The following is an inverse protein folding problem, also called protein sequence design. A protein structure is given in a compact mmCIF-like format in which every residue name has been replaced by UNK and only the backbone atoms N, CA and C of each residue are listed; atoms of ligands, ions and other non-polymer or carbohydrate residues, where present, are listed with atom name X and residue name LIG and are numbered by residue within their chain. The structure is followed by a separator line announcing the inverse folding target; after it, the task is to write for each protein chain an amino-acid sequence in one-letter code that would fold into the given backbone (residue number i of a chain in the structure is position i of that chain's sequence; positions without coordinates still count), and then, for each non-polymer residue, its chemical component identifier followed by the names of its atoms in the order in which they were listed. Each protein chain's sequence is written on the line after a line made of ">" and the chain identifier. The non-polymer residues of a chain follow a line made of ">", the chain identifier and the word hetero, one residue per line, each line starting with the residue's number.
data_IF_746867284155
#
_entry.id   IF_746867284155
#
_cell.length_a   1.000
_cell.length_b   1.000
_cell.length_c   1.000
_cell.angle_alpha   90.00
_cell.angle_beta   90.00
_cell.angle_gamma   90.00
#
_symmetry.space_group_name_H-M   'P 1'
#
loop_
_entity.id
_entity.type
_entity.pdbx_description
1 polymer ?
#
# COMPACT_ATOMS: atom_id res chain seq x y z
N UNK A 1 11.02 -6.17 -11.98
CA UNK A 1 11.89 -7.21 -12.94
C UNK A 1 12.17 -8.32 -12.07
N UNK A 2 13.08 -8.15 -11.28
CA UNK A 2 13.73 -9.55 -10.37
C UNK A 2 12.98 -10.02 -9.90
N UNK A 3 11.97 -9.48 -8.77
CA UNK A 3 10.98 -10.29 -7.97
C UNK A 3 10.06 -11.15 -8.79
N UNK A 4 9.84 -10.68 -9.91
CA UNK A 4 8.60 -11.38 -11.22
C UNK A 4 9.98 -12.79 -11.10
N UNK A 5 10.87 -13.06 -11.57
CA UNK A 5 11.54 -13.67 -12.15
C UNK A 5 11.92 -15.21 -10.73
N UNK A 6 12.25 -13.83 -9.91
CA UNK A 6 11.84 -14.67 -8.28
C UNK A 6 11.23 -15.52 -8.13
N UNK A 7 9.80 -14.67 -8.19
CA UNK A 7 8.53 -15.59 -8.21
C UNK A 7 8.03 -16.73 -9.11
N UNK A 8 8.27 -16.61 -10.32
CA UNK A 8 8.55 -17.67 -11.29
C UNK A 8 9.11 -18.55 -11.46
N UNK A 9 10.50 -18.73 -10.38
CA UNK A 9 11.21 -19.99 -10.14
C UNK A 9 10.74 -20.66 -8.37
N UNK A 10 10.14 -20.13 -7.61
CA UNK A 10 9.49 -20.48 -6.88
C UNK A 10 8.51 -21.55 -6.68
N UNK A 11 8.64 -22.60 -6.61
CA UNK A 11 7.47 -23.22 -6.98
C UNK A 11 7.34 -24.07 -5.30
N UNK A 12 6.25 -24.50 -4.75
CA UNK A 12 6.11 -25.07 -3.38
C UNK A 12 4.61 -26.17 -3.17
N UNK A 13 4.87 -27.01 -2.28
CA UNK A 13 3.96 -27.71 -2.31
C UNK A 13 2.38 -26.63 -1.95
N UNK A 14 2.04 -25.93 -1.46
CA UNK A 14 1.52 -24.95 -1.12
C UNK A 14 0.73 -23.89 -2.27
N UNK A 15 1.27 -24.13 -3.41
CA UNK A 15 0.86 -22.75 -4.18
C UNK A 15 2.53 -22.23 -4.99
N UNK A 16 2.37 -21.27 -5.95
CA UNK A 16 3.32 -20.74 -6.22
C UNK A 16 3.74 -19.16 -5.78
N UNK A 17 2.52 -18.37 -6.18
CA UNK A 17 2.57 -17.47 -5.27
C UNK A 17 2.02 -17.24 -3.55
N UNK A 18 0.77 -17.68 -3.60
CA UNK A 18 0.66 -17.58 -1.92
C UNK A 18 1.98 -17.47 -0.54
N UNK A 19 2.69 -18.53 -1.30
CA UNK A 19 3.80 -18.42 0.25
C UNK A 19 4.56 -17.44 0.44
N UNK A 20 4.58 -16.55 -0.49
CA UNK A 20 5.07 -14.40 -0.65
C UNK A 20 4.46 -13.68 0.22
N UNK A 21 2.81 -13.99 0.37
CA UNK A 21 2.08 -13.51 1.09
C UNK A 21 2.39 -13.56 2.52
N UNK A 22 2.67 -14.70 2.80
CA UNK A 22 3.01 -15.34 4.55
C UNK A 22 4.53 -15.07 4.86
N UNK A 23 5.28 -15.49 3.59
CA UNK A 23 6.72 -14.99 4.57
C UNK A 23 6.95 -13.23 4.70
N UNK A 24 6.44 -12.76 4.04
CA UNK A 24 6.77 -11.01 3.86
C UNK A 24 5.39 -10.68 4.44
N UNK A 25 4.52 -10.78 5.05
CA UNK A 25 3.35 -10.43 6.32
C UNK A 25 3.96 -9.46 6.79
N UNK A 26 5.20 -10.56 7.75
CA UNK A 26 5.44 -10.10 9.79
C UNK A 26 6.84 -9.26 9.08
N UNK A 27 7.56 -9.36 8.07
CA UNK A 27 8.28 -8.03 7.95
C UNK A 27 8.03 -7.14 7.26
N UNK A 28 6.83 -7.03 6.79
CA UNK A 28 5.83 -5.41 6.29
C UNK A 28 5.05 -4.69 6.82
N UNK A 29 4.55 -5.79 8.28
CA UNK A 29 3.66 -4.93 9.40
C UNK A 29 5.40 -4.45 9.95
N UNK A 30 6.34 -4.77 10.60
CA UNK A 30 7.34 -4.87 11.08
C UNK A 30 8.58 -3.32 10.74
N UNK A 31 8.13 -3.53 9.16
CA UNK A 31 9.21 -2.31 8.94
C UNK A 31 8.35 -1.25 8.66
N UNK A 32 6.96 -1.38 8.08
CA UNK A 32 6.14 -0.35 8.76
C UNK A 32 5.51 0.21 10.01
N UNK A 33 6.11 -0.28 10.93
CA UNK A 33 6.02 0.50 12.21
C UNK A 33 7.77 1.16 12.21
N UNK A 34 8.44 0.13 12.16
CA UNK A 34 9.97 0.92 11.90
C UNK A 34 10.21 2.58 11.39
N UNK A 35 9.26 2.50 10.13
CA UNK A 35 9.81 3.60 9.34
C UNK A 35 9.25 4.99 10.28
N UNK A 36 8.18 4.43 11.52
CA UNK A 36 7.89 5.82 12.45
C UNK A 36 8.41 5.79 13.51
N UNK A 37 8.78 4.78 13.57
CA UNK A 37 10.28 4.65 14.78
C UNK A 37 11.30 5.89 14.96
N UNK A 38 11.20 6.43 16.34
CA UNK A 38 12.31 8.02 16.07
C UNK A 38 13.29 7.57 16.81
N UNK A 39 14.36 6.32 16.42
CA UNK A 39 15.34 6.39 17.58
C UNK A 39 16.07 7.23 18.24
N UNK A 40 16.58 7.48 19.18
CA UNK A 40 17.73 8.88 19.75
C UNK A 40 18.83 8.35 19.19
N UNK A 41 18.74 8.98 17.85
CA UNK A 41 20.16 9.31 17.41
C UNK A 41 20.49 10.59 17.14
N UNK A 42 21.57 10.62 16.97
CA UNK A 42 22.32 11.77 15.73
C UNK A 42 21.93 12.09 14.94
N UNK A 43 21.94 13.00 14.18
CA UNK A 43 21.29 13.81 13.01
C UNK A 43 21.68 12.97 12.04
N UNK A 44 22.94 12.82 11.58
CA UNK A 44 23.28 11.80 10.52
C UNK A 44 22.83 10.01 10.41
N UNK A 45 22.67 9.80 11.92
CA UNK A 45 22.08 8.60 12.66
C UNK A 45 20.65 7.87 12.06
N UNK A 46 20.08 9.24 12.09
CA UNK A 46 18.36 9.39 11.72
C UNK A 46 18.22 9.36 10.61
N UNK A 47 19.09 10.51 9.72
CA UNK A 47 19.24 9.85 8.27
C UNK A 47 19.47 8.89 7.59
N UNK A 48 20.40 8.34 8.02
CA UNK A 48 20.74 6.84 7.75
C UNK A 48 19.56 5.50 8.05
N UNK A 49 18.69 5.59 9.43
CA UNK A 49 18.29 5.07 9.51
C UNK A 49 16.36 5.28 8.47
N UNK A 50 16.56 6.39 8.83
CA UNK A 50 15.06 7.03 7.62
C UNK A 50 15.33 6.30 6.28
N UNK A 51 16.47 6.08 5.52
CA UNK A 51 16.75 5.91 4.23
C UNK A 51 16.91 4.15 4.09
N UNK A 52 17.59 4.05 5.44
CA UNK A 52 17.35 2.12 5.66
C UNK A 52 15.78 1.41 5.62
N UNK A 53 15.13 1.93 6.57
CA UNK A 53 14.09 1.30 6.67
C UNK A 53 12.73 1.63 5.56
N UNK A 54 12.85 3.00 4.81
CA UNK A 54 12.25 3.49 3.86
C UNK A 54 12.22 2.49 2.70
N UNK A 55 13.99 2.14 1.77
CA UNK A 55 14.46 1.24 1.10
C UNK A 55 13.94 -0.57 1.67
N UNK A 56 14.12 -0.76 2.92
CA UNK A 56 13.68 -2.04 3.10
C UNK A 56 12.49 -2.11 2.75
N UNK A 57 11.21 -1.19 3.70
CA UNK A 57 9.46 -1.43 3.59
C UNK A 57 9.60 -1.25 1.61
N UNK A 58 10.03 -0.56 1.34
CA UNK A 58 9.74 -0.82 -0.80
C UNK A 58 10.15 -2.06 -1.37
N UNK A 59 11.15 -2.94 -0.83
CA UNK A 59 11.69 -4.31 -1.09
C UNK A 59 10.61 -5.12 -0.63
N UNK A 60 10.57 -4.89 0.23
CA UNK A 60 9.15 -5.73 1.20
C UNK A 60 7.66 -5.71 0.12
N UNK A 61 7.72 -4.33 -0.01
CA UNK A 61 6.16 -4.03 -0.47
C UNK A 61 6.33 -4.48 -2.11
N UNK A 62 7.20 -4.40 -2.80
CA UNK A 62 7.90 -5.02 -4.12
C UNK A 62 7.70 -6.79 -3.68
N UNK A 63 8.15 -7.30 -2.95
CA UNK A 63 8.19 -8.54 -2.45
C UNK A 63 6.96 -9.23 -2.34
N UNK A 64 5.59 -8.71 -1.70
CA UNK A 64 4.61 -8.61 -1.66
C UNK A 64 3.42 -8.66 -3.26
N UNK A 65 3.86 -7.26 -3.29
CA UNK A 65 2.66 -6.68 -4.50
C UNK A 65 3.12 -7.40 -5.54
N UNK A 66 4.03 -8.00 -5.89
CA UNK A 66 4.29 -8.68 -7.35
C UNK A 66 3.91 -9.97 -7.51
N UNK A 67 3.92 -11.03 -6.47
CA UNK A 67 3.41 -12.01 -6.47
C UNK A 67 1.66 -11.68 -6.23
N UNK A 68 1.55 -10.88 -5.57
CA UNK A 68 0.02 -10.68 -4.97
C UNK A 68 -0.67 -10.36 -6.34
N UNK A 69 -0.53 -9.70 -7.48
CA UNK A 69 -0.46 -9.35 -8.88
C UNK A 69 -0.58 -10.75 -9.63
N UNK A 70 0.50 -10.79 -9.94
CA UNK A 70 0.68 -12.20 -10.43
C UNK A 70 -0.37 -12.96 -10.36
N UNK A 71 -0.85 -13.38 -8.89
CA UNK A 71 -1.61 -14.56 -8.30
C UNK A 71 -3.01 -14.34 -9.13
N UNK A 72 -3.96 -13.59 -9.49
CA UNK A 72 -4.91 -12.87 -9.93
C UNK A 72 -4.78 -14.21 -11.53
N UNK A 73 -3.91 -13.81 -12.32
CA UNK A 73 -3.80 -14.94 -13.29
C UNK A 73 -4.07 -16.49 -13.40
N UNK A 74 -3.76 -17.24 -12.20
CA UNK A 74 -3.43 -18.33 -11.66
C UNK A 74 -4.93 -18.69 -10.35
N UNK A 75 -5.74 -17.85 -10.28
CA UNK A 75 -6.70 -17.84 -9.53
C UNK A 75 -8.15 -18.75 -10.56
N UNK A 76 -8.53 -17.99 -11.31
CA UNK A 76 -8.83 -18.36 -12.35
C UNK A 76 -8.77 -18.39 -14.03
N UNK A 77 -9.03 -18.94 -14.83
CA UNK A 77 -8.96 -19.28 -16.25
C UNK A 77 -9.38 -18.47 -16.96
N UNK A 78 -10.98 -18.10 -16.41
CA UNK A 78 -11.41 -17.55 -17.26
C UNK A 78 -11.40 -15.72 -16.98
N UNK A 79 -11.69 -14.69 -18.54
CA UNK A 79 -11.51 -13.70 -18.32
C UNK A 79 -12.23 -12.91 -18.01
N UNK A 80 -13.46 -12.83 -17.62
CA UNK A 80 -14.64 -12.29 -17.27
C UNK A 80 -14.66 -12.39 -15.53
N UNK A 81 -14.04 -13.48 -15.21
CA UNK A 81 -14.00 -13.57 -13.76
C UNK A 81 -13.17 -12.46 -13.28
N UNK A 82 -11.34 -12.78 -14.25
CA UNK A 82 -10.57 -12.04 -13.52
C UNK A 82 -10.53 -10.33 -13.63
N UNK A 83 -11.96 -9.89 -14.49
CA UNK A 83 -11.64 -8.16 -14.36
C UNK A 83 -12.60 -8.52 -13.44
N UNK A 84 -13.88 -8.90 -13.07
CA UNK A 84 -14.41 -8.80 -11.73
C UNK A 84 -13.44 -8.66 -10.57
N UNK A 85 -12.36 -9.85 -10.25
CA UNK A 85 -11.40 -9.68 -9.16
C UNK A 85 -10.80 -8.56 -9.17
N UNK A 86 -10.04 -7.87 -10.52
CA UNK A 86 -9.54 -6.68 -10.46
C UNK A 86 -10.62 -5.35 -10.16
N UNK A 87 -11.70 -5.84 -10.58
CA UNK A 87 -12.80 -4.62 -10.20
C UNK A 87 -12.91 -4.51 -8.36
N UNK A 88 -13.14 -5.96 -7.59
CA UNK A 88 -13.21 -5.69 -6.62
C UNK A 88 -11.73 -5.27 -5.44
N UNK A 89 -10.67 -6.16 -6.39
CA UNK A 89 -9.49 -5.25 -5.53
C UNK A 89 -9.38 -3.96 -5.93
N UNK A 90 -9.38 -3.17 -6.93
CA UNK A 90 -9.28 -1.69 -7.06
C UNK A 90 -10.60 -1.17 -5.83
N UNK A 91 -11.63 -1.61 -5.85
CA UNK A 91 -13.03 -1.25 -5.31
C UNK A 91 -12.20 -1.54 -3.38
N UNK A 92 -11.81 -2.21 -3.19
CA UNK A 92 -11.41 -2.70 -1.95
C UNK A 92 -9.52 -1.85 -1.62
N UNK A 93 -8.75 -1.50 -2.51
CA UNK A 93 -7.97 -0.73 -2.64
C UNK A 93 -8.38 0.84 -2.02
N UNK A 94 -9.29 1.36 -2.78
CA UNK A 94 -9.89 2.77 -2.73
C UNK A 94 -10.75 2.83 -1.00
N UNK A 95 -11.73 2.00 -1.18
CA UNK A 95 -11.91 1.79 0.71
C UNK A 95 -11.34 1.78 1.42
N UNK A 96 -10.66 0.66 1.63
CA UNK A 96 -9.21 0.66 2.44
C UNK A 96 -8.25 2.08 2.07
N UNK A 97 -7.90 2.90 1.34
CA UNK A 97 -6.94 3.78 1.36
C UNK A 97 -7.90 4.92 1.91
N UNK A 98 -9.49 4.79 1.71
CA UNK A 98 -10.29 5.77 2.40
C UNK A 98 -10.29 5.98 3.66
N UNK A 99 -10.35 4.60 4.18
CA UNK A 99 -10.94 4.64 5.83
C UNK A 99 -9.24 4.46 6.58
N UNK A 100 -8.14 4.33 6.03
CA UNK A 100 -6.90 4.39 6.80
C UNK A 100 -6.28 6.15 6.17
N UNK A 101 -6.93 6.41 5.70
CA UNK A 101 -7.10 8.42 5.49
C UNK A 101 -7.55 9.14 6.51
N UNK A 102 -8.69 8.50 6.96
CA UNK A 102 -10.19 8.91 7.75
C UNK A 102 -9.36 8.93 8.82
N UNK A 103 -8.75 7.40 9.07
CA UNK A 103 -8.37 7.04 10.81
C UNK A 103 -7.21 8.07 10.71
N UNK A 104 -6.22 7.61 10.45
CA UNK A 104 -5.02 8.12 10.91
C UNK A 104 -4.95 9.35 11.69
N UNK A 105 -5.10 10.42 11.71
CA UNK A 105 -5.41 11.82 12.42
C UNK A 105 -5.61 11.59 13.63
N UNK A 106 -7.52 10.87 13.99
CA UNK A 106 -7.62 10.89 14.87
C UNK A 106 -7.08 10.08 15.81
N UNK A 107 -6.64 8.97 15.01
CA UNK A 107 -5.84 7.69 16.17
C UNK A 107 -4.71 8.00 16.59
N UNK A 108 -3.77 9.17 15.92
CA UNK A 108 -2.75 9.66 15.90
C UNK A 108 -2.88 10.78 17.52
N UNK A 109 -3.84 11.48 16.87
CA UNK A 109 -4.43 12.26 18.67
C UNK A 109 -4.80 11.54 19.61
N UNK A 110 -5.56 10.27 19.58
CA UNK A 110 -5.71 9.48 20.80
C UNK A 110 -4.61 8.70 21.16
N UNK A 111 -4.18 7.97 20.54
CA UNK A 111 -2.71 7.49 20.81
C UNK A 111 -1.32 8.62 21.86
N UNK A 112 -0.95 9.67 20.97
CA UNK A 112 -0.12 10.27 21.17
C UNK A 112 -0.72 11.43 22.14
N UNK A 113 -1.35 11.79 22.21
CA UNK A 113 -2.09 13.21 23.13
C UNK A 113 -0.98 14.31 22.48
N UNK A 114 -0.13 14.54 23.34
CA UNK A 114 1.10 15.66 23.01
C UNK A 114 2.08 15.60 22.42
N UNK A 115 2.32 14.32 22.14
CA UNK A 115 3.51 13.53 21.57
C UNK A 115 3.15 13.18 19.80
N UNK A 116 2.80 14.02 19.51
CA UNK A 116 2.56 13.17 17.63
C UNK A 116 3.32 12.16 16.86
N UNK A 117 4.75 12.47 17.59
CA UNK A 117 5.70 10.92 16.97
C UNK A 117 5.42 9.23 18.03
N UNK A 118 5.19 10.00 19.13
CA UNK A 118 4.40 8.61 19.88
C UNK A 118 3.02 8.12 19.18
N UNK A 119 1.91 9.13 18.73
CA UNK A 119 0.59 9.23 18.19
C UNK A 119 1.02 8.21 16.79
N UNK A 120 1.66 8.48 16.02
CA UNK A 120 1.89 7.95 14.63
C UNK A 120 2.92 6.68 14.54
N UNK A 121 4.08 6.46 15.64
CA UNK A 121 4.24 5.30 15.97
C UNK A 121 3.20 4.40 16.25
N UNK A 122 2.45 4.58 17.04
CA UNK A 122 1.18 3.66 17.79
C UNK A 122 -0.02 3.27 16.63
N UNK A 123 -0.07 4.35 15.68
CA UNK A 123 -1.05 4.15 14.65
C UNK A 123 -0.62 3.19 14.61
N UNK A 124 0.47 3.54 13.73
CA UNK A 124 1.57 2.38 12.35
C UNK A 124 1.67 0.70 13.24
N UNK A 125 2.12 0.81 13.98
CA UNK A 125 2.22 -0.31 14.79
C UNK A 125 0.82 -0.86 14.75
N UNK A 126 -0.10 -0.47 15.08
CA UNK A 126 -2.11 -1.28 14.80
C UNK A 126 -2.15 -0.94 13.08
N UNK A 127 -1.96 -0.30 12.59
CA UNK A 127 -2.07 -0.81 11.12
C UNK A 127 -0.97 -1.76 10.63
N UNK A 128 0.01 -1.96 11.23
CA UNK A 128 1.34 -3.16 10.69
C UNK A 128 0.80 -4.19 11.27
N UNK A 129 0.14 -4.72 12.50
CA UNK A 129 -1.10 -5.79 12.45
C UNK A 129 -2.08 -5.98 12.20
N UNK A 130 -3.08 -4.71 11.86
CA UNK A 130 -4.04 -5.28 11.04
C UNK A 130 -3.50 -5.43 9.61
N UNK A 131 -2.38 -5.37 8.78
CA UNK A 131 -2.17 -5.74 7.40
C UNK A 131 -1.44 -7.18 7.20
N UNK A 132 -0.88 -7.19 8.61
CA UNK A 132 -0.53 -8.86 8.58
C UNK A 132 -1.73 -9.77 8.93
N UNK A 133 -2.80 -9.59 9.45
CA UNK A 133 -4.16 -10.17 9.57
C UNK A 133 -4.87 -10.19 8.35
N UNK A 134 -4.43 -9.54 7.35
CA UNK A 134 -5.36 -9.30 6.20
C UNK A 134 -4.22 -10.01 5.35
N UNK A 135 -3.32 -9.99 5.62
CA UNK A 135 -2.03 -11.01 4.45
C UNK A 135 -2.77 -12.69 4.94
N UNK A 136 -2.76 -12.61 6.70
CA UNK A 136 -2.97 -13.90 6.17
C UNK A 136 -4.22 -14.42 5.83
N UNK A 137 -5.64 -13.83 6.42
CA UNK A 137 -6.76 -14.22 5.57
C UNK A 137 -6.74 -14.24 4.21
N UNK A 138 -6.21 -13.31 3.53
CA UNK A 138 -5.99 -13.39 1.75
C UNK A 138 -4.95 -15.02 1.54
N UNK A 139 -4.29 -15.15 2.52
CA UNK A 139 -3.64 -16.85 2.28
C UNK A 139 -4.17 -17.99 2.63
N UNK A 140 -5.38 -17.59 3.67
CA UNK A 140 -6.27 -18.83 3.61
C UNK A 140 -7.44 -18.77 3.07
N UNK A 141 -7.76 -17.75 2.52
CA UNK A 141 -9.13 -17.54 1.76
C UNK A 141 -8.45 -17.84 0.17
N UNK A 142 -7.21 -17.33 -0.62
CA UNK A 142 -7.31 -17.62 -1.67
C UNK A 142 -6.65 -19.13 -1.82
N UNK A 143 -6.87 -19.62 -3.24
CA UNK A 143 -6.59 -20.58 -3.77
C UNK A 143 -6.09 -20.83 -5.14
N UNK A 144 -4.61 -21.65 -5.57
CA UNK A 144 -4.54 -20.85 -6.63
C UNK A 144 -5.07 -22.60 -7.44
N UNK A 145 -6.07 -22.09 -8.83
CA UNK A 145 -6.48 -23.13 -9.44
C UNK A 145 -6.05 -23.68 -10.68
N UNK A 146 -4.93 -22.90 -11.13
CA UNK A 146 -4.78 -22.79 -12.48
C UNK A 146 -3.19 -23.03 -12.71
N UNK A 147 -2.57 -23.89 -12.83
CA UNK A 147 -0.91 -24.28 -13.00
C UNK A 147 -0.61 -23.39 -14.13
N UNK A 148 0.24 -22.67 -13.96
CA UNK A 148 0.81 -21.68 -14.53
C UNK A 148 2.09 -22.64 -15.44
N UNK A 149 1.33 -22.49 -16.68
CA UNK A 149 1.98 -23.34 -17.64
C UNK A 149 3.73 -22.63 -17.60
N UNK A 150 4.77 -23.68 -17.95
CA UNK A 150 6.22 -23.38 -17.83
C UNK A 150 6.23 -22.73 -18.76
N UNK A 151 7.12 -21.24 -18.85
CA UNK A 151 7.49 -20.13 -19.23
C UNK A 151 8.87 -21.13 -19.97
N UNK A 152 8.89 -20.96 -21.70
CA UNK A 152 10.34 -21.09 -21.96
C UNK A 152 11.26 -19.77 -21.77
N UNK A 153 12.49 -20.28 -21.45
CA UNK A 153 13.14 -19.34 -20.86
C UNK A 153 13.83 -18.45 -22.23
N UNK A 154 12.92 -17.35 -22.17
CA UNK A 154 13.10 -15.99 -23.15
C UNK A 154 13.78 -15.14 -22.75
N UNK A 155 14.63 -14.73 -23.20
CA UNK A 155 15.71 -13.58 -22.73
C UNK A 155 14.63 -11.95 -22.08
N UNK A 156 14.84 -11.80 -21.13
CA UNK A 156 14.34 -10.46 -20.96
C UNK A 156 14.26 -9.04 -22.14
N UNK A 157 15.32 -9.39 -22.77
CA UNK A 157 15.79 -7.85 -23.33
C UNK A 157 14.54 -8.47 -24.86
N UNK A 158 14.27 -9.90 -25.04
CA UNK A 158 13.74 -10.10 -26.47
C UNK A 158 11.57 -9.92 -25.71
N UNK A 159 11.68 -10.53 -24.41
CA UNK A 159 10.13 -9.77 -23.98
C UNK A 159 10.15 -8.25 -23.86
N UNK A 160 10.97 -7.15 -23.54
CA UNK A 160 11.11 -5.99 -23.37
C UNK A 160 11.14 -5.58 -25.06
N UNK A 161 11.57 -6.02 -26.12
CA UNK A 161 11.57 -5.62 -27.63
C UNK A 161 10.12 -5.81 -27.91
N UNK A 162 9.90 -7.26 -27.62
CA UNK A 162 8.31 -7.45 -28.08
C UNK A 162 7.07 -6.70 -27.78
N UNK A 163 7.05 -6.38 -26.69
CA UNK A 163 6.43 -5.43 -25.64
C UNK A 163 6.58 -3.94 -26.36
N UNK A 164 7.84 -3.70 -26.81
CA UNK A 164 7.76 -2.10 -27.25
C UNK A 164 7.41 -2.38 -28.41
N UNK A 165 6.93 -3.30 -29.51
CA UNK A 165 6.76 -3.26 -30.74
C UNK A 165 4.79 -3.63 -30.67
N UNK A 166 4.69 -3.91 -29.65
CA UNK A 166 2.89 -4.17 -29.27
C UNK A 166 2.40 -2.29 -28.60
N UNK A 167 1.92 -1.61 -29.96
CA UNK A 167 1.73 -0.41 -30.52
C UNK A 167 0.54 0.11 -28.80
N UNK A 168 -0.60 -1.13 -28.50
CA UNK A 168 -1.73 -0.91 -27.54
C UNK A 168 -0.97 -0.27 -26.46
N UNK A 169 -0.13 -2.37 -25.92
CA UNK A 169 0.53 -1.80 -24.63
C UNK A 169 1.69 -0.48 -24.25
N UNK A 170 2.23 -0.37 -25.66
CA UNK A 170 2.49 1.41 -25.39
C UNK A 170 1.75 2.97 -25.20
N UNK A 171 0.92 2.44 -25.67
CA UNK A 171 -0.41 2.92 -25.46
C UNK A 171 -0.97 3.34 -23.81
N UNK A 172 -0.84 2.13 -23.22
CA UNK A 172 -1.74 2.22 -22.19
C UNK A 172 -0.51 1.90 -21.50
N UNK A 173 0.44 1.81 -21.41
CA UNK A 173 1.81 2.70 -20.48
C UNK A 173 2.03 3.72 -20.38
N UNK A 174 1.96 4.47 -21.50
CA UNK A 174 1.92 6.14 -21.50
C UNK A 174 0.64 6.46 -20.50
N UNK A 175 -0.69 5.97 -21.08
CA UNK A 175 -1.61 6.72 -20.61
C UNK A 175 -1.60 6.68 -18.56
N UNK A 176 -0.60 4.94 -18.62
CA UNK A 176 -0.65 4.70 -16.68
C UNK A 176 0.55 5.96 -16.26
N UNK A 177 1.43 6.49 -17.29
CA UNK A 177 2.45 6.88 -16.62
C UNK A 177 1.96 8.53 -16.04
N UNK A 178 1.14 8.64 -17.17
CA UNK A 178 0.47 9.94 -17.02
C UNK A 178 -0.30 10.42 -16.19
N UNK A 179 -1.40 9.07 -16.22
CA UNK A 179 -2.14 9.15 -14.86
C UNK A 179 -1.53 9.24 -13.01
N UNK A 180 -0.73 8.18 -13.02
CA UNK A 180 0.30 8.25 -12.16
C UNK A 180 1.02 9.27 -11.47
N UNK A 181 1.28 10.23 -12.74
CA UNK A 181 2.04 11.52 -12.44
C UNK A 181 1.04 12.87 -12.19
N UNK A 182 -0.20 12.46 -12.78
CA UNK A 182 -0.98 13.41 -12.25
C UNK A 182 -1.52 13.10 -10.74
N UNK A 183 -1.57 12.10 -10.12
CA UNK A 183 -1.87 11.26 -8.74
C UNK A 183 -0.79 11.89 -7.31
N UNK A 184 0.23 11.64 -8.14
CA UNK A 184 1.37 12.08 -7.19
C UNK A 184 1.47 13.82 -7.32
N UNK A 185 1.70 14.46 -8.29
CA UNK A 185 1.57 15.96 -8.28
C UNK A 185 0.47 16.24 -7.80
N UNK A 186 -0.79 15.82 -7.28
CA UNK A 186 -2.16 16.59 -6.98
C UNK A 186 -1.82 15.73 -5.14
N UNK A 187 -1.57 14.69 -4.98
CA UNK A 187 -1.04 14.79 -3.98
C UNK A 187 -0.01 15.65 -3.15
N UNK A 188 1.07 15.57 -3.74
CA UNK A 188 1.91 16.71 -3.50
C UNK A 188 1.53 18.21 -3.41
N UNK A 189 1.36 18.99 -4.21
CA UNK A 189 0.33 20.27 -4.28
C UNK A 189 -0.46 19.91 -3.15
N UNK A 190 -1.60 19.09 -2.88
CA UNK A 190 -2.66 19.51 -1.99
C UNK A 190 -2.42 19.76 -0.39
N UNK A 191 -0.78 18.80 -0.11
CA UNK A 191 -0.60 19.11 1.40
C UNK A 191 -0.26 20.21 1.69
N UNK A 192 0.59 20.70 0.60
CA UNK A 192 1.12 21.93 0.73
C UNK A 192 0.03 22.81 0.83
N UNK A 193 -0.90 23.42 -0.32
CA UNK A 193 -2.07 24.03 0.03
C UNK A 193 -2.98 23.97 1.07
N UNK A 194 -3.31 23.14 1.70
CA UNK A 194 -3.82 22.76 3.02
C UNK A 194 -2.58 23.44 3.90
N UNK A 195 -1.61 23.40 3.68
CA UNK A 195 -0.73 23.69 5.05
C UNK A 195 -0.08 25.21 4.95
N UNK A 196 -0.56 25.60 3.64
CA UNK A 196 0.47 27.46 3.37
C UNK A 196 -0.87 28.23 3.13
N UNK A 197 -1.78 28.08 2.69
CA UNK A 197 -3.37 28.87 2.13
C UNK A 197 -4.22 28.48 2.96
N UNK A 198 -4.86 27.35 3.35
CA UNK A 198 -5.57 27.37 4.26
C UNK A 198 -5.31 27.61 6.07
N UNK A 199 -5.97 28.81 6.30
CA UNK A 199 -5.94 29.43 7.66
C UNK A 199 -6.21 28.64 8.88
N UNK A 200 -5.41 28.76 9.66
CA UNK A 200 -5.08 27.34 10.66
C UNK A 200 -6.55 27.40 11.67
N UNK A 201 -7.84 27.92 11.04
CA UNK A 201 -9.24 27.38 11.74
C UNK A 201 -9.25 26.25 11.07
N UNK A 202 -8.79 25.50 11.83
CA UNK A 202 -8.95 24.02 11.49
C UNK A 202 -9.94 23.48 12.98
N UNK A 203 -11.30 24.05 12.25
CA UNK A 203 -12.61 23.92 13.56
C UNK A 203 -12.76 22.32 12.74
N UNK A 204 -12.96 21.68 14.22
CA UNK A 204 -13.14 19.98 14.13
C UNK A 204 -15.05 19.74 12.91
N UNK A 205 -14.59 19.04 12.12
CA UNK A 205 -16.20 19.06 11.26
C UNK A 205 -17.06 18.39 12.06
N UNK A 206 -16.61 16.90 12.39
CA UNK A 206 -17.43 16.63 13.33
C UNK A 206 -16.62 15.57 14.07
N UNK A 207 -17.03 15.35 15.70
CA UNK A 207 -16.41 14.16 16.42
C UNK A 207 -17.23 13.19 16.76
N UNK A 208 -16.91 12.11 16.60
CA UNK A 208 -17.38 10.83 17.22
C UNK A 208 -16.79 10.32 19.03
N UNK A 209 -17.49 10.39 20.02
CA UNK A 209 -17.92 10.43 20.71
C UNK A 209 -17.97 11.47 22.01
N UNK A 210 -17.74 11.23 23.29
CA UNK A 210 -17.82 12.12 24.04
C UNK A 210 -16.65 12.57 24.31
N UNK A 211 -16.22 13.99 24.61
CA UNK A 211 -14.84 14.68 25.10
C UNK A 211 -13.91 13.81 26.60
N UNK A 212 -14.72 13.60 27.06
CA UNK A 212 -14.26 13.06 28.51
C UNK A 212 -14.17 11.78 28.33
N UNK A 213 -14.52 11.08 26.89
CA UNK A 213 -14.64 9.40 27.29
C UNK A 213 -12.66 9.30 26.30
N UNK A 214 -12.52 7.57 26.86
CA UNK A 214 -11.46 6.90 26.39
C UNK A 214 -11.60 6.88 24.93
N UNK A 215 -13.23 6.59 24.01
CA UNK A 215 -12.90 6.96 23.02
C UNK A 215 -13.28 8.26 22.22
N UNK A 216 -12.54 9.05 21.83
CA UNK A 216 -12.77 10.69 21.20
C UNK A 216 -12.20 10.32 19.76
N UNK A 217 -13.06 10.40 18.53
CA UNK A 217 -12.35 11.09 17.50
C UNK A 217 -12.78 11.89 16.72
N UNK A 218 -11.77 13.05 16.71
CA UNK A 218 -11.70 14.21 15.74
C UNK A 218 -11.55 14.29 14.30
N UNK A 219 -11.98 14.59 13.24
CA UNK A 219 -12.18 14.26 12.14
C UNK A 219 -12.15 15.96 11.87
N UNK A 220 -10.86 16.63 11.31
CA UNK A 220 -10.61 17.76 10.69
C UNK A 220 -11.11 18.09 9.18
N UNK A 221 -11.17 19.11 8.33
CA UNK A 221 -11.68 19.17 7.20
C UNK A 221 -10.11 18.42 6.09
N UNK A 222 -8.47 18.97 6.78
CA UNK A 222 -7.73 18.14 6.26
C UNK A 222 -7.86 16.90 6.06
N UNK A 223 -8.44 16.04 7.20
CA UNK A 223 -8.48 14.28 7.15
C UNK A 223 -9.67 14.12 5.99
N UNK A 224 -10.95 15.11 5.98
CA UNK A 224 -11.96 14.93 4.97
C UNK A 224 -11.48 14.79 3.74
N UNK A 225 -10.61 15.87 3.30
CA UNK A 225 -9.91 16.12 1.96
C UNK A 225 -8.84 14.85 1.96
N UNK A 226 -7.96 14.46 2.53
CA UNK A 226 -7.09 13.69 2.46
C UNK A 226 -8.26 12.30 1.81
N UNK A 227 -9.07 12.13 2.13
CA UNK A 227 -9.83 10.66 2.52
C UNK A 227 -10.55 10.73 1.04
N UNK A 228 -11.50 11.92 0.87
CA UNK A 228 -11.92 12.10 -0.19
C UNK A 228 -11.44 12.33 -1.29
N UNK A 229 -9.69 12.70 -1.29
CA UNK A 229 -8.64 12.23 -2.69
C UNK A 229 -8.65 10.87 -2.49
N UNK A 230 -8.70 9.49 -1.96
CA UNK A 230 -8.18 8.69 -2.25
C UNK A 230 -9.76 7.94 -3.41
N UNK A 231 -10.95 8.52 -2.70
CA UNK A 231 -11.87 7.89 -3.72
C UNK A 231 -12.02 8.85 -5.01
N UNK A 232 -11.44 9.93 -5.19
CA UNK A 232 -11.44 10.14 -6.70
C UNK A 232 -10.35 9.78 -7.76
N UNK A 233 -10.29 8.66 -7.48
CA UNK A 233 -9.36 7.81 -8.51
C UNK A 233 -10.12 5.99 -8.22
#
# INVERSE_FOLDING_TARGET
>A
PMMGAIADRVETKKGKYRPFLLWFAIPYGAFGYAIFANPDLAELGKLIYAYLTFIGFKMIYTAINVPYSAMMGVITPNAVERMALSTYRFVGAFSGGFVVSLLVRPLVKMFGGDDEALGFQSTMALFGVLSVIMFLITYLTTKERVKPQPKKHVKLSDDIRFLMRNRPWVIMVIAAVCTLSNVAVRGAVGVHFFKYYVDDGFLPLFTLGNPDSWFFLEFDRFTVFLSSGTLMF
#
